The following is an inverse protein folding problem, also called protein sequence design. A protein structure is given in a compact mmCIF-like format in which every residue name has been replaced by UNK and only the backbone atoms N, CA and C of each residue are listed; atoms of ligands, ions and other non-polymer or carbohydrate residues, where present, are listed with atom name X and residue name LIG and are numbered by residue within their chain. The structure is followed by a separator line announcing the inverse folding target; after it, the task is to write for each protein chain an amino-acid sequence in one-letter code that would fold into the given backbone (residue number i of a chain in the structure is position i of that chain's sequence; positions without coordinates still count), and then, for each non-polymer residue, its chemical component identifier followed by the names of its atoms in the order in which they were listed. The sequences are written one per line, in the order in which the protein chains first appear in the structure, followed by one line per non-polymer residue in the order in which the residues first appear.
data_IF_354305036416
#
_entry.id   IF_354305036416
#
_cell.length_a   1.000
_cell.length_b   1.000
_cell.length_c   1.000
_cell.angle_alpha   90.00
_cell.angle_beta   90.00
_cell.angle_gamma   90.00
#
_symmetry.space_group_name_H-M   'P 1'
#
loop_
_entity.id
_entity.type
_entity.pdbx_description
1 polymer ?
#
# COMPACT_ATOMS: atom_id res chain seq x y z
N UNK A 1 -3.59 -0.02 -22.13
CA UNK A 1 -3.80 -0.89 -21.15
C UNK A 1 -3.25 -2.15 -21.03
N UNK A 2 -4.01 -3.64 -20.36
CA UNK A 2 -3.33 -4.83 -20.83
C UNK A 2 -4.35 -5.14 -22.38
N UNK A 3 -5.59 -5.04 -22.31
CA UNK A 3 -5.95 -4.83 -23.59
C UNK A 3 -5.50 -5.18 -24.98
N UNK A 4 -5.13 -3.41 -24.96
CA UNK A 4 -4.75 -3.25 -26.10
C UNK A 4 -3.16 -3.58 -26.34
N UNK A 5 -2.29 -3.89 -25.51
CA UNK A 5 -0.87 -4.63 -25.39
C UNK A 5 -0.94 -5.92 -26.42
N UNK A 6 -2.40 -6.24 -25.34
CA UNK A 6 -2.45 -8.09 -26.50
C UNK A 6 -2.81 -7.62 -28.08
N UNK A 7 -3.60 -7.09 -28.21
CA UNK A 7 -4.55 -6.72 -29.22
C UNK A 7 -3.41 -6.05 -30.22
N UNK A 8 -2.12 -5.30 -29.95
CA UNK A 8 -0.79 -5.06 -30.53
C UNK A 8 0.03 -6.23 -30.52
N UNK A 9 0.04 -6.92 -29.79
CA UNK A 9 0.65 -8.66 -30.11
C UNK A 9 0.28 -9.45 -31.13
N UNK A 10 -1.44 -9.66 -30.74
CA UNK A 10 -1.66 -10.90 -31.00
C UNK A 10 -2.81 -10.75 -32.34
N UNK A 11 -3.72 -9.01 -32.70
CA UNK A 11 -4.38 -9.24 -32.62
C UNK A 11 -5.88 -8.81 -31.83
N UNK A 12 -7.25 -8.54 -32.60
CA UNK A 12 -8.16 -8.54 -31.75
C UNK A 12 -8.97 -9.79 -31.33
N UNK A 13 -9.16 -10.80 -32.26
CA UNK A 13 -9.74 -12.24 -32.20
C UNK A 13 -9.10 -13.63 -31.65
N UNK A 14 -8.11 -13.73 -30.68
CA UNK A 14 -7.38 -14.70 -30.33
C UNK A 14 -8.13 -15.78 -29.35
N UNK A 15 -8.40 -16.87 -29.91
CA UNK A 15 -8.75 -18.27 -29.39
C UNK A 15 -8.38 -18.53 -28.22
N UNK A 16 -8.67 -19.13 -26.87
CA UNK A 16 -8.06 -19.44 -25.75
C UNK A 16 -7.35 -20.53 -26.53
N UNK A 17 -7.45 -21.72 -26.93
CA UNK A 17 -6.21 -22.42 -27.55
C UNK A 17 -5.00 -22.00 -28.27
N UNK A 18 -5.49 -20.57 -28.34
CA UNK A 18 -4.01 -20.19 -28.99
C UNK A 18 -2.71 -19.74 -27.89
N UNK A 19 -3.60 -19.38 -26.57
CA UNK A 19 -2.58 -19.26 -25.83
C UNK A 19 -2.34 -19.95 -24.67
N UNK A 20 -1.56 -20.02 -25.15
CA UNK A 20 -0.59 -21.88 -24.74
C UNK A 20 1.17 -21.08 -23.80
N UNK A 21 1.60 -21.93 -22.92
CA UNK A 21 2.83 -21.59 -22.51
C UNK A 21 3.97 -20.51 -23.03
N UNK A 22 4.31 -21.29 -24.18
CA UNK A 22 4.92 -20.64 -25.41
C UNK A 22 4.49 -18.83 -26.10
N UNK A 23 2.81 -19.19 -26.04
CA UNK A 23 2.55 -17.73 -26.52
C UNK A 23 3.02 -16.32 -25.13
N UNK A 24 2.52 -17.05 -24.26
CA UNK A 24 2.76 -16.21 -22.68
C UNK A 24 4.30 -16.10 -22.65
N UNK A 25 5.18 -16.49 -22.63
CA UNK A 25 6.39 -16.56 -22.86
C UNK A 25 6.71 -15.14 -23.68
N UNK A 26 6.49 -15.57 -25.14
CA UNK A 26 6.77 -14.29 -26.08
C UNK A 26 5.83 -12.73 -25.70
N UNK A 27 4.77 -12.93 -25.15
CA UNK A 27 3.93 -11.40 -24.78
C UNK A 27 4.77 -11.35 -23.95
N UNK A 28 5.22 -12.02 -22.54
CA UNK A 28 5.77 -11.30 -21.49
C UNK A 28 7.89 -10.45 -22.55
N UNK A 29 7.92 -11.44 -23.37
CA UNK A 29 9.28 -10.46 -24.22
C UNK A 29 8.73 -9.51 -24.98
N UNK A 30 7.50 -9.22 -25.38
CA UNK A 30 6.83 -7.98 -26.07
C UNK A 30 6.90 -7.21 -25.11
N UNK A 31 5.76 -7.22 -23.99
CA UNK A 31 6.20 -6.33 -23.00
C UNK A 31 6.92 -5.81 -22.73
N UNK A 32 8.27 -6.81 -22.29
CA UNK A 32 9.38 -5.95 -21.86
C UNK A 32 10.06 -5.06 -23.01
N UNK A 33 10.08 -5.60 -23.95
CA UNK A 33 10.72 -4.88 -25.14
C UNK A 33 10.24 -3.46 -25.32
N UNK A 34 8.53 -3.18 -25.18
CA UNK A 34 8.19 -2.27 -25.03
C UNK A 34 8.32 -0.92 -23.85
N UNK A 35 9.21 -1.56 -23.19
CA UNK A 35 9.62 -0.92 -21.57
C UNK A 35 8.86 -1.74 -20.51
N UNK A 36 7.79 -1.87 -20.58
CA UNK A 36 6.95 -2.18 -19.59
C UNK A 36 7.81 -2.55 -18.34
N UNK A 37 7.98 -2.58 -16.75
CA UNK A 37 8.13 -2.70 -15.62
C UNK A 37 8.01 -4.17 -15.45
N UNK A 38 8.52 -4.96 -14.61
CA UNK A 38 8.11 -6.56 -14.32
C UNK A 38 6.71 -5.94 -13.64
N UNK A 39 6.71 -5.22 -12.73
CA UNK A 39 5.24 -5.30 -11.76
C UNK A 39 4.54 -5.22 -12.97
N UNK A 40 4.07 -4.32 -13.85
CA UNK A 40 3.13 -4.00 -14.90
C UNK A 40 2.96 -5.34 -15.70
N UNK A 41 3.73 -6.01 -15.84
CA UNK A 41 3.76 -7.24 -17.08
C UNK A 41 2.99 -8.31 -15.89
N UNK A 42 3.45 -8.54 -14.94
CA UNK A 42 2.90 -9.17 -13.74
C UNK A 42 1.55 -8.93 -13.22
N UNK A 43 1.16 -7.89 -12.96
CA UNK A 43 -0.46 -6.78 -13.33
C UNK A 43 -1.27 -7.68 -14.03
N UNK A 44 -0.53 -7.64 -15.26
CA UNK A 44 -1.42 -7.50 -16.80
C UNK A 44 -1.34 -9.32 -17.19
N UNK A 45 -0.50 -10.47 -16.62
CA UNK A 45 -0.85 -11.50 -16.27
C UNK A 45 -1.60 -11.97 -15.64
N UNK A 46 -2.01 -11.06 -13.77
CA UNK A 46 -3.20 -11.58 -12.90
C UNK A 46 -4.23 -11.43 -13.76
N UNK A 47 -4.48 -10.07 -14.45
CA UNK A 47 -6.24 -10.25 -15.38
C UNK A 47 -6.38 -11.22 -16.34
N UNK A 48 -5.21 -11.58 -17.06
CA UNK A 48 -5.36 -12.38 -18.04
C UNK A 48 -5.49 -13.93 -17.51
N UNK A 49 -5.02 -14.46 -16.09
CA UNK A 49 -4.81 -15.21 -15.52
C UNK A 49 -6.20 -15.55 -14.94
N UNK A 50 -7.00 -15.16 -14.33
CA UNK A 50 -8.42 -14.26 -13.67
C UNK A 50 -9.68 -14.60 -15.20
N UNK A 51 -9.16 -14.15 -16.43
CA UNK A 51 -9.93 -14.36 -17.42
C UNK A 51 -9.68 -15.85 -17.88
N UNK A 52 -8.82 -16.69 -18.03
CA UNK A 52 -8.59 -17.83 -18.82
C UNK A 52 -8.89 -18.88 -17.17
N UNK A 53 -9.39 -18.62 -15.97
CA UNK A 53 -9.53 -19.15 -15.01
C UNK A 53 -11.31 -19.46 -14.66
N UNK A 54 -11.60 -18.30 -15.52
CA UNK A 54 -13.15 -18.30 -15.39
C UNK A 54 -13.61 -18.94 -16.56
N UNK A 55 -12.91 -19.31 -17.81
CA UNK A 55 -13.05 -19.65 -19.08
C UNK A 55 -12.78 -21.29 -18.68
N UNK A 56 -12.26 -21.87 -17.62
CA UNK A 56 -11.81 -22.75 -17.03
C UNK A 56 -13.06 -23.53 -16.35
N UNK A 57 -13.53 -22.72 -15.90
CA UNK A 57 -14.64 -23.05 -14.79
C UNK A 57 -15.61 -23.06 -15.81
N UNK A 58 -15.92 -22.51 -16.58
CA UNK A 58 -17.29 -22.38 -17.30
C UNK A 58 -16.85 -23.49 -18.29
N UNK A 59 -15.91 -24.47 -18.10
CA UNK A 59 -15.85 -25.64 -19.47
C UNK A 59 -15.41 -24.86 -20.49
N UNK A 60 -14.69 -24.04 -20.78
CA UNK A 60 -14.47 -23.88 -22.35
C UNK A 60 -13.06 -24.32 -22.16
N UNK A 61 -11.77 -24.21 -21.54
CA UNK A 61 -10.80 -24.37 -21.30
C UNK A 61 -10.82 -25.56 -20.53
N UNK A 62 -10.13 -26.92 -20.95
CA UNK A 62 -9.69 -28.00 -20.55
C UNK A 62 -8.58 -27.94 -19.30
N UNK A 63 -8.37 -28.24 -18.10
CA UNK A 63 -7.65 -28.53 -17.09
C UNK A 63 -6.22 -28.51 -17.75
N UNK A 64 -6.02 -29.90 -18.83
CA UNK A 64 -4.95 -30.08 -19.27
C UNK A 64 -3.74 -28.92 -20.02
N UNK A 65 -4.96 -28.23 -20.59
CA UNK A 65 -4.57 -26.76 -22.16
C UNK A 65 -4.66 -25.88 -21.09
N UNK A 66 -4.37 -25.42 -19.42
CA UNK A 66 -4.58 -24.44 -18.52
C UNK A 66 -3.22 -23.87 -18.98
N UNK A 67 -2.58 -22.98 -19.17
CA UNK A 67 -1.23 -22.53 -19.21
C UNK A 67 -0.64 -21.89 -18.37
N UNK A 68 -1.19 -21.63 -17.04
CA UNK A 68 -0.77 -20.81 -15.89
C UNK A 68 -0.73 -22.37 -14.79
N UNK A 69 0.59 -22.09 -14.00
CA UNK A 69 0.64 -23.16 -12.77
C UNK A 69 2.26 -23.83 -12.61
N UNK A 70 2.67 -24.13 -11.71
CA UNK A 70 3.55 -24.91 -11.51
C UNK A 70 4.27 -26.11 -12.54
N UNK A 71 4.84 -25.39 -13.43
CA UNK A 71 5.73 -26.67 -14.52
C UNK A 71 4.91 -25.87 -15.72
N UNK A 72 4.56 -25.11 -15.27
CA UNK A 72 3.59 -24.15 -16.71
C UNK A 72 4.35 -22.76 -16.65
N UNK A 73 3.33 -21.84 -17.39
CA UNK A 73 3.85 -20.65 -17.53
C UNK A 73 3.45 -19.95 -15.40
N UNK A 74 5.10 -19.49 -15.27
CA UNK A 74 4.98 -18.59 -13.88
C UNK A 74 5.22 -17.14 -14.01
N UNK A 75 4.43 -16.34 -13.70
CA UNK A 75 4.12 -14.65 -13.75
C UNK A 75 5.28 -14.53 -13.38
N UNK A 76 6.17 -13.32 -13.59
CA UNK A 76 7.18 -12.80 -13.11
C UNK A 76 6.98 -11.95 -11.76
N UNK A 77 8.28 -12.53 -11.01
CA UNK A 77 8.09 -11.53 -9.51
C UNK A 77 8.64 -10.42 -9.81
N UNK A 78 7.71 -9.52 -9.24
CA UNK A 78 8.16 -7.96 -9.04
C UNK A 78 8.30 -7.82 -7.35
N UNK A 79 9.54 -7.89 -7.21
CA UNK A 79 10.19 -7.08 -5.86
C UNK A 79 9.31 -5.62 -5.96
N UNK A 80 8.74 -5.15 -4.83
CA UNK A 80 7.95 -4.11 -5.05
C UNK A 80 9.41 -3.57 -4.61
N UNK A 81 9.27 -2.12 -4.70
CA UNK A 81 10.38 -1.04 -3.64
C UNK A 81 9.68 -0.88 -2.52
N UNK A 82 10.30 -1.80 -1.76
CA UNK A 82 10.28 -1.50 -0.01
C UNK A 82 10.98 -0.35 0.78
N UNK A 83 9.91 1.24 0.54
CA UNK A 83 11.30 2.41 1.22
C UNK A 83 10.20 2.62 2.42
N UNK A 84 11.21 2.28 3.32
CA UNK A 84 11.16 2.17 4.89
C UNK A 84 11.87 3.33 5.31
N UNK A 85 11.52 4.55 5.93
CA UNK A 85 12.46 5.32 6.45
C UNK A 85 13.03 5.29 7.61
N UNK A 86 13.91 5.75 8.40
CA UNK A 86 14.65 5.98 9.59
C UNK A 86 14.08 6.80 10.73
N UNK A 87 13.92 6.53 11.50
CA UNK A 87 13.28 7.37 12.30
C UNK A 87 13.75 9.16 12.32
N UNK A 88 15.55 9.32 12.21
CA UNK A 88 16.15 10.48 11.70
C UNK A 88 15.66 11.11 10.03
N UNK A 89 15.17 9.95 9.59
CA UNK A 89 14.42 10.29 8.11
C UNK A 89 12.84 11.11 8.33
N UNK A 90 12.39 10.24 9.29
CA UNK A 90 11.06 10.73 9.34
C UNK A 90 11.19 11.68 10.01
N UNK A 91 12.04 12.53 11.25
CA UNK A 91 12.08 13.70 11.95
C UNK A 91 12.64 14.49 10.81
N UNK A 92 13.16 14.43 9.74
CA UNK A 92 13.57 15.43 8.91
C UNK A 92 12.76 15.79 8.16
N UNK A 93 11.61 14.65 7.41
CA UNK A 93 10.61 14.94 6.45
C UNK A 93 9.51 15.57 7.38
N UNK A 94 9.06 15.39 8.90
CA UNK A 94 7.81 15.56 9.43
C UNK A 94 8.34 17.03 9.92
N UNK A 95 10.02 18.03 9.90
CA UNK A 95 10.38 19.25 10.36
C UNK A 95 10.29 20.12 9.50
N UNK A 96 10.46 19.57 8.17
CA UNK A 96 10.70 20.34 6.72
C UNK A 96 9.56 21.30 6.80
N UNK A 97 9.88 22.57 6.52
CA UNK A 97 9.43 23.79 5.64
C UNK A 97 9.75 24.52 5.22
N UNK A 98 9.25 25.04 4.03
CA UNK A 98 9.49 25.72 2.89
C UNK A 98 8.35 26.88 2.66
N UNK A 99 7.72 27.16 4.04
CA UNK A 99 6.75 28.19 3.92
C UNK A 99 5.56 28.28 3.16
N UNK A 100 5.35 27.17 2.73
CA UNK A 100 4.32 27.17 2.25
C UNK A 100 3.25 25.86 2.64
N UNK A 101 1.61 26.50 2.66
CA UNK A 101 1.02 25.76 3.97
C UNK A 101 0.68 24.45 3.11
N UNK A 102 0.26 24.58 1.72
CA UNK A 102 -0.06 22.97 1.03
C UNK A 102 1.31 22.04 1.35
N UNK A 103 2.71 22.43 1.15
CA UNK A 103 3.42 21.70 1.27
C UNK A 103 3.20 21.07 2.91
N UNK A 104 3.33 21.96 3.90
CA UNK A 104 3.11 21.77 5.41
C UNK A 104 1.81 20.58 5.77
N UNK A 105 0.49 20.66 5.10
CA UNK A 105 -0.30 19.75 5.16
C UNK A 105 -0.40 18.56 4.51
N UNK A 106 0.35 18.30 3.13
CA UNK A 106 0.63 17.26 2.61
C UNK A 106 1.47 16.52 3.28
N UNK A 107 2.71 17.28 3.66
CA UNK A 107 3.67 16.56 5.05
C UNK A 107 2.60 16.46 6.64
N UNK A 108 1.90 16.72 7.19
CA UNK A 108 1.40 16.15 8.04
C UNK A 108 0.64 15.31 7.65
N UNK A 109 -0.25 15.60 6.57
CA UNK A 109 -1.05 14.08 6.37
C UNK A 109 -0.38 12.70 5.99
N UNK A 110 1.09 12.47 6.06
CA UNK A 110 1.90 11.87 5.36
C UNK A 110 2.01 11.38 7.23
N UNK A 111 2.33 12.09 8.05
CA UNK A 111 2.92 12.06 9.31
C UNK A 111 1.59 10.90 9.70
N UNK A 112 0.44 12.18 9.91
CA UNK A 112 -0.81 11.30 10.55
C UNK A 112 -0.81 9.78 9.96
N UNK A 113 -0.68 9.35 8.68
CA UNK A 113 -0.49 8.26 8.27
C UNK A 113 0.53 7.43 8.76
N UNK A 114 1.67 7.56 9.07
CA UNK A 114 2.48 6.79 9.81
C UNK A 114 2.44 6.14 11.38
N UNK A 115 1.33 7.39 11.64
CA UNK A 115 1.24 7.32 13.34
C UNK A 115 -0.15 6.45 13.37
N UNK A 116 -0.72 6.89 12.73
CA UNK A 116 -2.12 5.76 12.45
C UNK A 116 -2.08 4.28 11.91
N UNK A 117 -1.13 3.84 12.76
CA UNK A 117 -0.68 2.29 11.84
C UNK A 117 -0.27 2.18 10.50
N UNK A 118 0.12 3.56 9.58
CA UNK A 118 0.34 3.39 8.19
C UNK A 118 -0.97 3.24 7.72
N UNK A 119 -2.36 4.13 8.45
CA UNK A 119 -3.83 4.02 7.68
C UNK A 119 -3.38 4.37 5.97
N UNK A 120 -3.95 3.94 4.92
CA UNK A 120 -4.25 4.02 3.86
C UNK A 120 -5.13 5.12 3.95
N UNK A 121 -4.47 6.05 2.32
CA UNK A 121 -5.42 7.34 2.02
C UNK A 121 -6.44 7.42 2.33
N UNK A 122 -7.26 6.06 1.22
CA UNK A 122 -8.43 5.79 1.48
C UNK A 122 -9.06 5.98 2.46
N UNK A 123 -8.47 5.12 3.30
CA UNK A 123 -9.03 4.90 4.50
C UNK A 123 -9.24 6.24 5.75
N UNK A 124 -8.17 7.30 5.27
CA UNK A 124 -7.69 8.23 6.03
C UNK A 124 -8.66 9.22 5.74
N UNK A 125 -8.75 9.55 4.70
CA UNK A 125 -9.67 10.99 4.30
C UNK A 125 -11.40 10.78 4.15
N UNK A 126 -11.44 9.37 5.00
CA UNK A 126 -12.95 9.03 5.43
C UNK A 126 -12.83 8.71 6.72
N UNK A 127 -12.41 9.04 7.70
CA UNK A 127 -12.64 9.01 9.28
C UNK A 127 -13.32 9.59 9.06
N UNK A 128 -14.46 9.66 10.25
CA UNK A 128 -15.23 10.77 11.16
C UNK A 128 -15.08 10.99 12.65
N UNK A 129 -15.32 11.46 13.14
CA UNK A 129 -15.30 11.74 14.67
C UNK A 129 -15.64 10.44 15.48
N UNK A 130 -16.62 9.79 14.95
CA UNK A 130 -17.13 8.32 15.29
C UNK A 130 -15.98 7.49 15.69
N UNK A 131 -14.83 7.63 14.41
CA UNK A 131 -13.99 6.95 14.93
C UNK A 131 -12.95 7.03 15.70
N UNK A 132 -13.29 8.05 16.54
CA UNK A 132 -12.35 8.53 17.93
C UNK A 132 -13.11 7.67 18.80
N UNK A 133 -12.33 6.90 19.63
CA UNK A 133 -12.94 6.55 20.48
C UNK A 133 -11.82 6.51 22.05
N UNK A 134 -12.39 7.17 22.78
CA UNK A 134 -11.63 7.83 23.66
C UNK A 134 -10.01 8.26 23.19
N UNK A 135 -9.00 7.79 23.60
CA UNK A 135 -7.46 7.73 23.09
C UNK A 135 -7.17 6.84 21.37
N UNK A 136 -8.18 6.50 20.98
CA UNK A 136 -7.67 5.51 20.09
C UNK A 136 -8.36 6.15 18.82
N UNK A 137 -8.23 5.99 17.39
CA UNK A 137 -8.84 5.80 16.53
C UNK A 137 -9.37 4.17 16.18
N UNK A 138 -10.14 4.03 15.63
CA UNK A 138 -10.77 2.66 15.43
C UNK A 138 -11.49 3.09 14.09
N UNK A 139 -10.98 2.00 13.04
CA UNK A 139 -11.77 2.04 11.49
C UNK A 139 -11.15 0.14 11.04
N UNK A 140 -12.27 0.17 10.03
CA UNK A 140 -12.28 -0.82 9.99
C UNK A 140 -11.48 -0.60 7.60
N UNK A 141 -10.27 -1.40 7.36
CA UNK A 141 -9.97 -0.67 5.89
C UNK A 141 -11.10 -1.25 5.00
N UNK A 142 -11.13 -0.39 4.04
CA UNK A 142 -12.19 -0.45 2.71
C UNK A 142 -11.86 -1.38 1.56
N UNK A 143 -10.83 -1.60 1.72
CA UNK A 143 -10.00 -2.48 0.69
C UNK A 143 -10.52 -4.06 1.61
N UNK A 144 -10.29 -4.37 2.66
CA UNK A 144 -11.24 -5.61 3.28
C UNK A 144 -12.40 -5.77 3.54
N UNK A 145 -12.68 -5.17 3.94
CA UNK A 145 -14.57 -5.14 4.62
C UNK A 145 -15.63 -5.95 4.03
N UNK A 146 -15.54 -5.77 2.50
CA UNK A 146 -15.80 -7.06 1.66
C UNK A 146 -15.58 -8.49 1.37
N UNK A 147 -14.15 -8.18 1.59
CA UNK A 147 -13.77 -9.57 0.82
C UNK A 147 -13.12 -10.85 2.09
N UNK A 148 -12.79 -10.25 3.19
CA UNK A 148 -12.46 -11.04 4.68
C UNK A 148 -13.49 -11.55 5.15
N UNK A 149 -13.35 -13.01 5.36
CA UNK A 149 -14.33 -13.72 6.31
C UNK A 149 -14.87 -13.28 7.62
N UNK A 150 -13.56 -12.45 7.86
CA UNK A 150 -13.58 -11.75 9.01
C UNK A 150 -13.40 -10.56 9.34
N UNK A 151 -14.12 -9.30 9.87
CA UNK A 151 -13.97 -7.92 9.92
C UNK A 151 -12.98 -7.71 11.20
N UNK A 152 -11.89 -6.83 10.50
CA UNK A 152 -11.08 -6.32 11.99
C UNK A 152 -11.02 -4.99 11.85
N UNK A 153 -11.07 -4.89 13.67
CA UNK A 153 -10.85 -3.00 13.80
C UNK A 153 -9.56 -2.78 14.03
N UNK A 154 -8.83 -1.64 13.52
CA UNK A 154 -7.69 -1.89 13.75
C UNK A 154 -7.93 -0.28 15.04
N UNK A 155 -6.84 -0.13 15.66
CA UNK A 155 -7.24 0.85 16.91
C UNK A 155 -5.55 1.04 16.61
N UNK A 156 -5.68 2.44 16.78
CA UNK A 156 -4.52 3.18 16.49
C UNK A 156 -4.56 3.91 17.39
N UNK A 157 -3.20 4.37 18.40
CA UNK A 157 -3.47 5.55 19.95
C UNK A 157 -3.31 6.73 18.75
N UNK A 158 -3.84 7.32 19.11
CA UNK A 158 -4.78 8.90 19.04
C UNK A 158 -3.33 10.01 19.83
N UNK A 159 -2.22 10.01 19.35
CA UNK A 159 -1.12 10.57 19.77
C UNK A 159 -1.10 12.31 19.77
N UNK A 160 -0.90 12.88 20.64
CA UNK A 160 -0.74 14.45 20.21
C UNK A 160 -0.57 14.98 19.73
N UNK A 161 0.31 14.64 18.76
CA UNK A 161 0.55 14.97 17.26
C UNK A 161 -0.25 15.18 16.26
N UNK A 162 -1.30 13.60 16.21
CA UNK A 162 -2.39 13.33 15.66
C UNK A 162 -3.25 14.41 16.18
N UNK A 163 -3.81 14.32 17.37
CA UNK A 163 -4.78 15.72 17.69
C UNK A 163 -3.94 17.10 17.45
N UNK A 164 -2.91 17.76 16.97
CA UNK A 164 -2.87 18.43 16.35
C UNK A 164 -2.78 18.68 15.07
N UNK A 165 -2.86 17.78 14.01
CA UNK A 165 -2.83 17.81 12.74
C UNK A 165 -4.89 17.67 12.10
N UNK A 166 -4.79 17.33 13.28
CA UNK A 166 -6.56 17.12 13.14
C UNK A 166 -7.31 18.52 13.08
N UNK A 167 -6.13 19.20 14.13
CA UNK A 167 -6.91 20.53 15.08
C UNK A 167 -6.51 21.34 13.83
N UNK A 168 -5.16 21.39 13.40
CA UNK A 168 -4.70 22.83 11.98
C UNK A 168 -5.15 21.97 11.09
N UNK A 169 -5.51 21.02 10.48
CA UNK A 169 -6.56 20.32 8.99
C UNK A 169 -7.68 20.22 8.76
N UNK A 170 -7.62 19.67 9.86
CA UNK A 170 -9.35 18.66 10.05
C UNK A 170 -10.40 20.00 9.94
N UNK A 171 -11.55 19.02 10.06
CA UNK A 171 -13.42 19.84 10.25
C UNK A 171 -13.00 20.39 11.58
N UNK A 172 -13.60 21.22 11.43
CA UNK A 172 -14.24 21.82 13.37
C UNK A 172 -15.10 20.54 14.06
N UNK A 173 -15.10 20.18 15.06
CA UNK A 173 -16.08 19.42 15.67
C UNK A 173 -17.16 19.94 15.83
N UNK A 174 -18.11 19.44 15.59
CA UNK A 174 -19.48 20.00 15.60
C UNK A 174 -20.71 19.32 16.16
N UNK A 175 -20.18 18.55 17.15
CA UNK A 175 -20.69 17.03 17.75
C UNK A 175 -21.70 16.13 16.79
N UNK A 176 -21.38 16.38 15.48
CA UNK A 176 -22.03 15.73 15.03
C UNK A 176 -20.57 13.79 14.84
N UNK A 177 -21.14 13.22 14.97
CA UNK A 177 -20.27 12.03 14.92
C UNK A 177 -19.88 11.41 13.54
N UNK A 178 -20.53 12.09 12.44
CA UNK A 178 -20.54 11.42 11.14
C UNK A 178 -19.44 12.71 10.60
N UNK A 179 -19.01 13.50 10.75
CA UNK A 179 -18.44 14.77 10.53
C UNK A 179 -17.13 14.32 10.03
N UNK A 180 -16.19 14.17 8.67
CA UNK A 180 -14.99 14.01 8.56
C UNK A 180 -14.32 14.70 9.26
N UNK A 181 -13.10 14.16 10.19
CA UNK A 181 -12.41 14.45 10.67
C UNK A 181 -11.26 15.61 9.40
N UNK A 182 -11.35 15.26 8.36
CA UNK A 182 -10.15 15.96 7.15
C UNK A 182 -11.37 16.60 6.11
N UNK A 183 -10.66 17.94 5.83
CA UNK A 183 -11.48 18.71 4.56
C UNK A 183 -11.55 18.54 3.16
N UNK A 184 -11.32 16.78 2.56
CA UNK A 184 -11.10 16.23 1.57
C UNK A 184 -11.99 15.96 0.76
N UNK A 185 -12.79 15.30 1.49
CA UNK A 185 -14.13 14.99 1.38
C UNK A 185 -15.19 15.50 1.30
N UNK A 186 -16.66 15.27 0.96
CA UNK A 186 -17.75 15.64 1.62
C UNK A 186 -19.05 14.18 2.30
N UNK A 187 -18.00 13.19 2.53
CA UNK A 187 -18.68 12.36 2.79
C UNK A 187 -20.32 11.34 1.63
N UNK A 188 -20.43 12.22 0.63
CA UNK A 188 -21.53 12.23 -0.03
C UNK A 188 -20.63 11.61 -1.70
N UNK A 189 -20.07 11.13 -1.73
CA UNK A 189 -19.61 10.92 -3.47
C UNK A 189 -19.63 9.17 -3.39
N UNK A 190 -20.11 9.32 -4.43
CA UNK A 190 -19.90 8.00 -5.23
C UNK A 190 -19.01 7.47 -5.36
N UNK A 191 -19.03 6.05 -5.64
CA UNK A 191 -17.95 4.82 -5.89
C UNK A 191 -16.63 5.50 -6.76
N UNK A 192 -17.01 5.70 -7.90
CA UNK A 192 -15.98 6.05 -9.09
C UNK A 192 -15.77 7.87 -8.14
N UNK A 193 -16.51 8.81 -7.74
CA UNK A 193 -16.18 9.76 -7.25
C UNK A 193 -15.25 9.42 -6.02
N UNK A 194 -15.12 8.75 -4.83
CA UNK A 194 -14.39 8.34 -4.20
C UNK A 194 -12.44 8.06 -4.68
N UNK A 195 -12.86 7.16 -5.65
CA UNK A 195 -12.07 6.69 -6.14
C UNK A 195 -11.00 7.60 -6.77
N UNK A 196 -11.48 8.64 -7.84
CA UNK A 196 -10.89 9.65 -8.10
C UNK A 196 -9.99 11.14 -7.46
N UNK A 197 -11.62 11.17 -6.15
CA UNK A 197 -10.88 12.30 -5.08
C UNK A 197 -9.59 11.17 -4.59
N UNK A 198 -9.55 10.28 -3.70
CA UNK A 198 -8.34 9.05 -3.71
C UNK A 198 -7.00 9.28 -4.47
N UNK A 199 -7.21 9.40 -5.64
CA UNK A 199 -5.71 9.04 -6.94
C UNK A 199 -5.58 10.83 -6.45
N UNK A 200 -6.06 11.61 -6.93
CA UNK A 200 -5.86 13.51 -6.97
C UNK A 200 -5.41 13.94 -5.53
N UNK A 201 -5.30 13.36 -4.52
CA UNK A 201 -4.96 13.42 -3.29
C UNK A 201 -3.81 12.91 -2.86
N UNK A 202 -3.78 11.56 -3.40
CA UNK A 202 -2.57 10.44 -3.21
C UNK A 202 -1.16 11.07 -4.41
N UNK A 203 -1.77 11.09 -5.59
CA UNK A 203 -1.08 11.96 -6.54
C UNK A 203 -0.09 13.34 -6.10
N UNK A 204 -1.41 14.09 -5.31
CA UNK A 204 -0.88 15.83 -5.08
C UNK A 204 0.40 15.59 -3.98
N UNK A 205 -0.32 14.78 -2.82
CA UNK A 205 0.96 14.34 -1.97
C UNK A 205 2.20 13.67 -2.50
N UNK A 206 2.01 12.46 -3.45
CA UNK A 206 3.56 11.99 -3.56
C UNK A 206 4.20 12.79 -4.27
N UNK A 207 3.76 14.17 -5.12
CA UNK A 207 4.65 15.16 -5.75
C UNK A 207 5.04 16.30 -4.91
N UNK A 208 4.69 16.15 -3.67
CA UNK A 208 4.82 16.87 -2.55
C UNK A 208 5.94 16.48 -1.81
N UNK A 209 5.79 15.00 -1.36
CA UNK A 209 7.20 14.24 -0.91
C UNK A 209 7.94 13.88 -1.14
N UNK A 210 7.77 13.98 -2.87
CA UNK A 210 9.07 14.06 -3.82
C UNK A 210 10.03 15.27 -3.84
N UNK A 211 9.31 16.46 -3.86
CA UNK A 211 9.92 17.65 -3.63
C UNK A 211 10.65 17.78 -2.14
N UNK A 212 9.84 17.20 -1.29
CA UNK A 212 11.05 17.97 0.16
C UNK A 212 11.99 16.72 0.16
N UNK A 213 11.56 15.14 0.11
CA UNK A 213 12.94 14.06 -0.27
C UNK A 213 14.04 14.82 -1.09
N UNK A 214 13.78 15.51 -2.28
CA UNK A 214 14.84 15.85 -3.08
C UNK A 214 15.88 17.22 -2.17
N UNK A 215 15.39 17.75 -1.61
CA UNK A 215 15.06 19.18 -1.16
C UNK A 215 16.09 18.50 0.12
N UNK A 216 15.97 17.12 1.08
CA UNK A 216 16.15 17.27 2.54
C UNK A 216 17.36 15.80 1.94
N UNK A 217 17.37 15.67 0.49
CA UNK A 217 18.59 14.39 0.36
C UNK A 217 18.16 13.18 0.46
N UNK A 218 16.80 12.77 0.64
CA UNK A 218 16.27 11.58 0.81
C UNK A 218 16.12 10.73 -0.16
N UNK A 219 15.68 9.52 -0.53
CA UNK A 219 15.09 8.60 -1.20
C UNK A 219 13.34 9.56 -1.21
N UNK A 220 13.40 8.79 -2.89
CA UNK A 220 11.85 9.40 -3.08
C UNK A 220 10.85 9.01 -2.30
N UNK A 221 10.05 9.74 -0.99
CA UNK A 221 9.21 8.97 0.05
C UNK A 221 7.72 9.06 -1.20
N UNK A 222 6.78 8.57 -0.38
CA UNK A 222 5.36 7.98 -1.54
C UNK A 222 4.68 7.84 -0.05
N UNK A 223 3.66 8.29 -0.14
CA UNK A 223 2.25 7.98 0.64
C UNK A 223 2.72 6.60 1.12
N UNK A 224 2.46 5.59 0.20
CA UNK A 224 2.61 4.11 1.00
C UNK A 224 3.89 4.13 1.90
N UNK A 225 5.29 4.74 1.50
CA UNK A 225 6.16 4.70 2.15
C UNK A 225 5.75 4.80 3.84
N UNK A 226 4.68 5.87 4.78
CA UNK A 226 4.43 5.65 5.77
C UNK A 226 3.98 4.53 6.14
N UNK A 227 3.40 3.84 5.91
CA UNK A 227 3.13 2.51 6.21
C UNK A 227 3.98 1.47 6.12
N UNK A 228 5.15 1.46 5.16
CA UNK A 228 6.35 0.75 5.36
C UNK A 228 7.29 1.03 6.67
N UNK A 229 7.48 2.90 6.98
CA UNK A 229 8.52 3.44 7.93
C UNK A 229 7.31 2.74 9.27
N UNK A 230 6.17 2.63 9.47
CA UNK A 230 5.78 2.16 10.82
C UNK A 230 6.24 0.88 11.26
N UNK A 231 5.68 -0.03 10.20
CA UNK A 231 6.24 -1.48 10.66
C UNK A 231 7.46 -1.95 10.83
N UNK A 232 8.67 -0.87 10.21
CA UNK A 232 9.70 -1.41 9.89
C UNK A 232 10.38 -0.66 11.23
N UNK A 233 10.08 0.77 11.99
CA UNK A 233 10.53 0.76 12.63
C UNK A 233 10.59 0.24 14.10
N UNK A 234 9.03 0.03 14.22
CA UNK A 234 8.21 -1.07 15.50
C UNK A 234 9.25 -2.42 15.65
N UNK A 235 9.09 -3.48 14.14
CA UNK A 235 10.37 -4.28 13.96
C UNK A 235 11.41 -4.23 14.29
N UNK A 236 12.46 -3.00 14.00
CA UNK A 236 13.76 -2.06 14.58
C UNK A 236 13.56 -2.43 16.39
N UNK A 237 12.64 -1.79 16.83
CA UNK A 237 12.56 -1.53 18.01
C UNK A 237 11.85 -2.72 18.75
N UNK A 238 11.95 -3.87 18.37
CA UNK A 238 12.03 -5.28 18.88
C UNK A 238 10.28 -5.54 19.17
N UNK A 239 9.95 -4.80 18.26
CA UNK A 239 8.38 -5.39 19.23
C UNK A 239 7.77 -6.50 18.19
N UNK A 240 6.41 -7.28 18.73
CA UNK A 240 6.23 -8.72 18.72
C UNK A 240 5.74 -8.21 17.08
N UNK A 241 6.08 -8.91 15.59
CA UNK A 241 5.56 -9.11 14.79
C UNK A 241 3.79 -9.18 14.95
N UNK A 242 3.36 -10.16 16.03
CA UNK A 242 1.78 -9.91 15.90
C UNK A 242 1.39 -8.86 16.04
N UNK A 243 1.74 -8.29 17.03
CA UNK A 243 1.46 -6.81 17.19
C UNK A 243 1.09 -5.83 15.77
N UNK A 244 2.50 -5.93 15.25
CA UNK A 244 2.80 -4.90 13.94
C UNK A 244 1.49 -5.99 12.96
N UNK A 245 1.35 -6.74 13.11
CA UNK A 245 0.12 -7.74 12.19
C UNK A 245 -0.79 -6.93 12.39
N UNK A 246 -1.19 -7.03 13.26
CA UNK A 246 -2.49 -6.43 14.03
C UNK A 246 -3.27 -5.29 13.98
N UNK A 247 -1.93 -4.79 14.21
CA UNK A 247 -1.87 -2.78 13.63
C UNK A 247 -1.59 -2.19 12.09
N UNK A 248 -1.46 -3.31 11.46
CA UNK A 248 -1.49 -3.26 9.75
C UNK A 248 -3.14 -4.12 9.54
N UNK A 249 -4.11 -4.50 10.47
CA UNK A 249 -5.21 -5.38 9.98
C UNK A 249 -4.62 -6.17 8.79
N UNK A 250 -3.60 -7.08 9.07
CA UNK A 250 -3.24 -7.98 8.08
C UNK A 250 -3.73 -9.62 8.93
N UNK A 251 -4.29 -10.26 8.18
CA UNK A 251 -5.11 -11.54 8.26
C UNK A 251 -4.05 -12.54 8.27
N UNK A 252 -2.59 -12.54 8.06
CA UNK A 252 -1.90 -13.50 8.34
C UNK A 252 -0.37 -12.43 8.29
N UNK A 253 0.76 -13.46 9.39
CA UNK A 253 1.64 -13.10 9.30
C UNK A 253 2.69 -12.87 8.31
N UNK A 254 2.45 -14.16 7.51
CA UNK A 254 3.06 -13.67 6.16
C UNK A 254 3.18 -12.55 5.26
N UNK A 255 1.78 -11.88 5.30
CA UNK A 255 2.10 -10.37 4.66
C UNK A 255 2.25 -9.38 5.50
N UNK A 256 2.77 -9.37 6.71
CA UNK A 256 3.70 -8.65 7.61
C UNK A 256 5.05 -9.20 7.21
N UNK A 257 5.34 -10.13 7.09
CA UNK A 257 6.61 -10.37 6.91
C UNK A 257 7.66 -9.63 5.74
N UNK A 258 6.66 -9.34 4.12
CA UNK A 258 6.46 -9.15 3.34
C UNK A 258 6.82 -7.53 3.13
N UNK A 259 6.04 -6.39 4.20
CA UNK A 259 6.64 -5.33 4.70
C UNK A 259 7.34 -4.95 5.46
N UNK A 260 8.28 -5.91 6.02
CA UNK A 260 9.30 -5.56 6.90
C UNK A 260 10.48 -5.53 5.81
N UNK A 261 11.71 -4.82 6.19
CA UNK A 261 12.80 -4.90 5.62
C UNK A 261 13.81 -6.14 6.45
N UNK A 262 14.38 -6.28 5.59
CA UNK A 262 15.55 -7.29 5.89
C UNK A 262 16.45 -6.65 7.32
N UNK A 263 16.97 -7.47 7.86
CA UNK A 263 17.68 -6.89 9.31
C UNK A 263 18.44 -5.73 8.95
N UNK A 264 19.25 -5.10 9.21
CA UNK A 264 20.61 -3.96 9.44
C UNK A 264 21.89 -4.65 10.03
N UNK A 265 23.30 -4.67 9.54
CA UNK A 265 23.94 -5.54 9.75
C UNK A 265 24.31 -5.25 11.48
N UNK A 266 23.82 -4.08 12.16
CA UNK A 266 24.28 -3.90 13.39
C UNK A 266 22.73 -4.64 14.22
N UNK A 267 21.80 -4.97 13.52
CA UNK A 267 21.16 -5.41 14.42
C UNK A 267 20.99 -7.01 14.27
N UNK A 268 21.89 -7.82 13.42
CA UNK A 268 22.44 -8.79 13.28
C UNK A 268 23.51 -9.39 14.01
N UNK A 269 24.60 -8.17 14.47
CA UNK A 269 25.48 -8.17 15.38
C UNK A 269 25.15 -8.30 17.14
N UNK A 270 24.10 -7.45 17.21
CA UNK A 270 23.60 -7.35 18.46
C UNK A 270 22.79 -9.22 18.94
N UNK A 271 22.68 -9.51 18.01
CA UNK A 271 21.59 -10.55 17.45
C UNK A 271 22.78 -11.86 17.92
N UNK A 272 23.76 -11.67 17.42
CA UNK A 272 24.94 -12.75 17.58
C UNK A 272 25.17 -12.73 18.54
N UNK A 273 25.88 -11.51 19.51
CA UNK A 273 26.42 -11.43 20.97
C UNK A 273 25.43 -11.94 21.96
N UNK A 274 23.85 -12.07 21.36
CA UNK A 274 22.66 -12.73 22.44
C UNK A 274 22.86 -14.38 22.89
N UNK A 275 23.63 -14.75 21.51
CA UNK A 275 23.88 -16.31 21.64
C UNK A 275 25.16 -16.13 22.50
N UNK A 276 26.05 -15.85 22.69
CA UNK A 276 27.67 -15.83 23.20
C UNK A 276 27.50 -15.45 24.84
N UNK A 277 26.60 -14.52 25.37
CA UNK A 277 26.01 -14.19 26.35
C UNK A 277 25.80 -15.25 27.12
N UNK A 278 26.49 -15.77 28.19
CA UNK A 278 26.52 -17.27 29.00
C UNK A 278 26.44 -16.63 30.37
N UNK A 279 26.23 -15.34 30.70
CA UNK A 279 25.94 -14.76 32.72
C UNK A 279 24.29 -14.71 32.44
#
# INVERSE_FOLDING_TARGET
SMLLGIEAFAGKDIPFSTITVDWLNRLERFWSNDGKSKSTINVYFKYLKAILNQARMDGVIKEVNFPFGRGRFEMPSAEGRKLALTLEQIKQLVTYTDGNEETEMYRDMWFFSYLCNGINFRDMLYLTYNNIEGDEICFVRAKTKNTSKQIRTIRAVLTPEMRNIIERWGNADDGNPDTLLFKFATGKESAYEIKQLVCKVTQRCNIILARISKALGLPRVTTYAARHSFATVLKRSGTNISYISESLGHSNLMVTENYLASFEQDERKKNAQLLTNFD
#
